data_IF_617558369650
#
_entry.id   IF_617558369650
#
_cell.length_a   1.000
_cell.length_b   1.000
_cell.length_c   1.000
_cell.angle_alpha   90.00
_cell.angle_beta   90.00
_cell.angle_gamma   90.00
#
_symmetry.space_group_name_H-M   'P 1'
#
loop_
_entity.id
_entity.type
_entity.pdbx_description
1 polymer ?
#
# COMPACT_ATOMS: atom_id res chain seq x y z
N UNK A 1 46.86 -16.66 -65.07
CA UNK A 1 46.42 -15.36 -65.09
C UNK A 1 45.32 -15.03 -65.55
N UNK A 2 43.89 -15.23 -65.06
CA UNK A 2 42.93 -14.37 -65.00
C UNK A 2 42.17 -13.89 -63.43
N UNK A 3 42.59 -12.86 -63.64
CA UNK A 3 41.68 -11.67 -62.89
C UNK A 3 40.47 -12.47 -62.44
N UNK A 4 39.30 -12.84 -61.66
CA UNK A 4 37.84 -12.69 -61.19
C UNK A 4 37.58 -11.64 -60.56
N UNK A 5 37.40 -10.29 -60.38
CA UNK A 5 36.69 -9.41 -60.41
C UNK A 5 34.76 -9.52 -59.58
N UNK A 6 35.22 -10.27 -58.57
CA UNK A 6 33.91 -10.81 -57.81
C UNK A 6 33.12 -9.25 -57.07
N UNK A 7 32.09 -8.66 -58.00
CA UNK A 7 31.10 -7.46 -57.36
C UNK A 7 30.43 -8.17 -56.01
N UNK A 8 30.64 -7.71 -54.98
CA UNK A 8 29.68 -7.32 -53.86
C UNK A 8 28.57 -6.83 -54.20
N UNK A 9 27.45 -7.33 -54.19
CA UNK A 9 26.32 -5.92 -54.08
C UNK A 9 26.20 -6.23 -52.69
N UNK A 10 25.93 -4.83 -52.00
CA UNK A 10 25.93 -4.21 -50.54
C UNK A 10 24.35 -4.22 -50.92
N UNK A 11 22.96 -5.14 -50.18
CA UNK A 11 21.50 -4.84 -50.08
C UNK A 11 21.61 -4.06 -48.51
N UNK A 12 21.60 -2.67 -48.69
CA UNK A 12 20.90 -1.78 -47.27
C UNK A 12 19.37 -2.52 -47.26
N UNK A 13 19.41 -3.54 -46.63
CA UNK A 13 18.24 -3.43 -45.53
C UNK A 13 17.75 -2.16 -44.58
N UNK A 14 17.01 -1.31 -44.96
CA UNK A 14 16.41 -0.21 -44.18
C UNK A 14 15.09 -0.89 -43.16
N UNK A 15 16.28 -1.07 -41.90
CA UNK A 15 14.95 -1.04 -40.80
C UNK A 15 14.36 -0.32 -40.49
N UNK A 16 12.90 -0.15 -40.45
CA UNK A 16 11.99 1.21 -40.27
C UNK A 16 12.06 0.84 -38.80
N UNK A 17 12.46 1.27 -38.00
CA UNK A 17 12.64 1.75 -36.30
C UNK A 17 11.35 1.95 -36.62
N UNK A 18 10.03 1.58 -36.07
CA UNK A 18 8.73 2.25 -35.67
C UNK A 18 8.61 2.26 -33.89
N UNK A 19 9.33 3.87 -33.87
CA UNK A 19 8.92 4.95 -33.15
C UNK A 19 7.56 4.31 -32.23
N UNK A 20 7.11 3.73 -32.06
CA UNK A 20 6.32 3.92 -30.75
C UNK A 20 6.49 4.77 -29.66
N UNK A 21 5.37 5.88 -29.56
CA UNK A 21 5.90 7.02 -28.68
C UNK A 21 5.01 5.90 -27.11
N UNK A 22 6.08 5.69 -26.22
CA UNK A 22 5.63 5.77 -25.01
C UNK A 22 4.65 6.52 -24.39
N UNK A 23 3.60 6.78 -24.33
CA UNK A 23 2.52 7.39 -23.59
C UNK A 23 3.38 7.10 -21.83
N UNK A 24 3.80 8.12 -21.34
CA UNK A 24 4.70 8.19 -20.09
C UNK A 24 3.11 8.73 -19.49
N UNK A 25 2.54 7.95 -18.99
CA UNK A 25 0.74 8.72 -17.90
C UNK A 25 1.85 8.67 -16.78
N UNK A 26 2.79 9.11 -17.17
CA UNK A 26 2.63 9.91 -14.91
C UNK A 26 1.22 10.08 -14.85
N UNK A 27 0.77 9.16 -13.85
CA UNK A 27 -0.20 9.14 -12.82
C UNK A 27 0.15 10.17 -11.81
N UNK A 28 -0.24 11.38 -12.13
CA UNK A 28 -0.30 12.64 -11.05
C UNK A 28 -1.25 11.67 -9.90
N UNK A 29 -0.40 11.61 -8.63
CA UNK A 29 -0.62 11.18 -7.77
C UNK A 29 -1.32 12.94 -6.96
N UNK A 30 -2.62 12.88 -7.09
CA UNK A 30 -3.75 13.80 -6.53
C UNK A 30 -3.60 12.90 -5.16
N UNK A 31 -2.69 14.19 -4.17
CA UNK A 31 -2.88 14.49 -2.84
C UNK A 31 -4.16 14.09 -2.03
N UNK A 32 -4.36 13.00 -1.95
CA UNK A 32 -6.22 12.14 -1.55
C UNK A 32 -5.98 13.76 -0.47
N UNK A 33 -7.14 14.55 0.06
CA UNK A 33 -7.57 15.11 1.08
C UNK A 33 -7.85 14.30 2.06
N UNK A 34 -6.63 14.41 3.10
CA UNK A 34 -7.15 13.63 4.20
C UNK A 34 -7.76 14.24 5.29
N UNK A 35 -9.23 14.07 5.14
CA UNK A 35 -10.46 14.48 6.02
C UNK A 35 -10.01 14.04 7.43
N UNK A 36 -9.69 15.26 7.99
CA UNK A 36 -9.41 15.17 9.64
C UNK A 36 -10.66 14.85 10.17
N UNK A 37 -11.25 13.39 10.51
CA UNK A 37 -12.69 13.31 11.36
C UNK A 37 -12.10 12.84 12.27
N UNK A 38 -12.56 13.48 13.67
CA UNK A 38 -12.88 13.36 14.50
C UNK A 38 -12.69 11.74 14.92
N UNK A 39 -11.65 11.32 15.57
CA UNK A 39 -11.91 9.89 16.55
C UNK A 39 -12.91 9.30 17.17
N UNK A 40 -14.14 9.81 16.91
CA UNK A 40 -15.79 8.92 17.36
C UNK A 40 -15.79 8.04 17.00
N UNK A 41 -15.76 6.69 16.91
CA UNK A 41 -16.75 5.87 15.78
C UNK A 41 -15.86 4.86 15.39
N UNK A 42 -16.68 4.34 14.46
CA UNK A 42 -16.07 3.22 12.94
C UNK A 42 -15.38 4.43 12.13
N UNK A 43 -13.83 4.07 11.53
CA UNK A 43 -14.03 4.83 10.40
C UNK A 43 -14.76 4.22 9.15
N UNK A 44 -15.94 5.62 9.44
CA UNK A 44 -17.14 5.03 8.25
C UNK A 44 -16.69 5.73 6.90
N UNK A 45 -15.31 5.75 6.48
CA UNK A 45 -15.23 6.08 5.03
C UNK A 45 -16.10 5.55 4.39
N UNK A 46 -16.94 5.71 3.30
CA UNK A 46 -17.89 4.89 2.44
C UNK A 46 -16.99 3.64 1.34
N UNK A 47 -15.43 3.89 1.88
CA UNK A 47 -14.82 2.48 0.80
C UNK A 47 -14.05 1.84 2.20
N UNK A 48 -13.84 2.17 3.14
CA UNK A 48 -13.09 1.31 4.64
C UNK A 48 -13.87 1.93 5.92
N UNK A 49 -14.13 0.12 5.88
CA UNK A 49 -14.57 0.30 7.58
C UNK A 49 -13.40 -0.68 8.42
N UNK A 50 -13.14 -0.06 9.55
CA UNK A 50 -12.15 -0.51 10.63
C UNK A 50 -13.13 -0.58 11.94
N UNK A 51 -13.51 -1.51 13.52
CA UNK A 51 -13.13 -0.79 14.59
C UNK A 51 -12.14 -0.10 15.04
N UNK A 52 -12.26 0.73 16.19
CA UNK A 52 -11.87 1.24 17.17
C UNK A 52 -10.58 0.60 17.58
N UNK A 53 -9.13 0.88 17.50
CA UNK A 53 -8.33 -0.05 18.30
C UNK A 53 -8.00 1.04 19.27
N UNK A 54 -8.18 -0.38 20.22
CA UNK A 54 -7.67 0.06 21.76
C UNK A 54 -6.01 -0.47 22.10
N UNK A 55 -5.80 0.62 22.66
CA UNK A 55 -4.18 -0.21 23.31
C UNK A 55 -4.30 -0.49 24.30
N UNK A 56 -3.48 -1.61 24.11
CA UNK A 56 -3.14 -2.57 25.54
C UNK A 56 -1.19 -2.74 25.48
N UNK A 57 -0.57 -2.70 26.36
CA UNK A 57 0.71 -2.24 26.28
C UNK A 57 1.33 -3.96 26.48
N UNK A 58 1.90 -4.25 25.66
CA UNK A 58 2.44 -5.29 25.11
C UNK A 58 1.88 -6.64 24.65
N UNK A 59 0.59 -6.06 24.10
CA UNK A 59 -0.91 -7.17 24.29
C UNK A 59 -0.88 -7.66 22.69
N UNK A 60 -1.31 -8.14 21.69
CA UNK A 60 -1.95 -8.24 20.69
C UNK A 60 -3.77 -8.44 20.43
N UNK A 61 -3.30 -7.48 19.58
CA UNK A 61 -5.17 -7.21 19.42
C UNK A 61 -5.42 -7.43 17.72
N UNK A 62 -6.60 -7.87 17.66
CA UNK A 62 -6.79 -8.77 16.31
C UNK A 62 -8.22 -7.70 15.53
N UNK A 63 -7.91 -7.76 14.39
CA UNK A 63 -9.17 -6.44 14.23
C UNK A 63 -10.36 -7.01 13.00
N UNK A 64 -11.02 -7.16 12.67
CA UNK A 64 -11.44 -6.86 11.11
C UNK A 64 -12.09 -6.05 10.55
N UNK A 65 -11.33 -5.65 8.78
CA UNK A 65 -11.37 -4.39 8.23
C UNK A 65 -11.87 -4.69 6.86
N UNK A 66 -13.27 -3.90 6.62
CA UNK A 66 -13.89 -3.78 5.57
C UNK A 66 -13.65 -3.48 4.58
N UNK A 67 -13.01 -3.05 3.63
CA UNK A 67 -12.26 -2.14 1.80
C UNK A 67 -12.86 -2.48 0.62
N UNK A 68 -13.38 -1.48 0.29
CA UNK A 68 -14.24 -2.00 -1.04
C UNK A 68 -13.15 -2.18 -2.37
N UNK A 69 -13.36 -3.22 -2.86
CA UNK A 69 -12.34 -3.17 -3.90
C UNK A 69 -11.35 -1.83 -4.82
N UNK A 70 -10.75 -2.06 -5.56
CA UNK A 70 -9.38 -1.11 -5.95
C UNK A 70 -9.26 0.26 -4.78
N UNK A 71 -10.36 0.20 -3.67
CA UNK A 71 -9.83 1.50 -2.56
C UNK A 71 -8.83 1.07 -1.45
N UNK A 72 -8.24 2.04 -1.34
CA UNK A 72 -7.40 2.43 0.37
C UNK A 72 -7.72 2.33 1.70
N UNK A 73 -7.46 1.64 2.33
CA UNK A 73 -7.87 1.58 3.42
C UNK A 73 -6.55 2.25 4.81
N UNK A 74 -6.91 3.39 5.02
CA UNK A 74 -5.94 4.10 6.28
C UNK A 74 -6.41 3.76 7.47
N UNK A 75 -5.15 3.76 8.47
CA UNK A 75 -4.81 3.65 9.39
C UNK A 75 -4.20 5.19 10.23
N UNK A 76 -4.64 5.83 11.32
CA UNK A 76 -4.05 7.08 11.86
C UNK A 76 -3.60 6.20 13.23
N UNK A 77 -2.53 6.61 13.43
CA UNK A 77 -2.24 5.92 14.98
C UNK A 77 -1.59 6.96 15.89
N UNK A 78 -1.72 8.25 15.19
CA UNK A 78 -1.28 9.39 15.94
C UNK A 78 -2.70 9.83 17.62
N UNK A 79 -3.78 8.85 17.04
CA UNK A 79 -4.74 9.33 17.69
C UNK A 79 -4.33 7.80 19.11
N UNK A 80 -3.79 7.12 19.35
CA UNK A 80 -3.37 5.64 20.19
C UNK A 80 -2.40 6.13 20.70
N UNK A 81 -1.21 7.38 21.00
CA UNK A 81 -0.74 8.04 22.15
C UNK A 81 0.50 8.18 21.28
N UNK A 82 1.69 8.41 21.77
CA UNK A 82 3.17 8.61 21.76
C UNK A 82 3.84 7.76 20.50
N UNK A 83 3.36 7.67 19.42
CA UNK A 83 3.87 6.85 18.51
C UNK A 83 4.74 7.22 17.61
N UNK A 84 5.81 5.92 18.18
CA UNK A 84 7.85 6.33 17.62
C UNK A 84 7.58 5.31 16.55
N UNK A 85 7.26 4.58 15.82
CA UNK A 85 6.74 4.08 14.42
C UNK A 85 6.14 2.61 14.32
N UNK A 86 6.23 1.88 13.31
CA UNK A 86 5.60 0.39 13.18
C UNK A 86 7.05 -0.38 12.59
N UNK A 87 6.52 -1.90 12.32
CA UNK A 87 7.46 -2.66 11.89
C UNK A 87 6.00 -3.65 10.94
N UNK A 88 6.25 -3.80 9.68
CA UNK A 88 5.57 -4.80 8.90
C UNK A 88 5.96 -6.55 9.44
N UNK A 89 4.76 -7.11 10.22
CA UNK A 89 5.98 -8.22 10.55
C UNK A 89 5.21 -9.81 10.23
N UNK A 90 3.96 -9.47 9.45
CA UNK A 90 3.07 -10.30 8.64
C UNK A 90 2.63 -9.52 7.48
N UNK A 91 3.46 -9.30 6.06
CA UNK A 91 3.28 -8.96 4.28
C UNK A 91 1.77 -9.52 4.17
N UNK A 92 0.67 -8.90 4.00
CA UNK A 92 -0.45 -9.17 3.17
C UNK A 92 -0.21 -9.68 1.63
N UNK A 93 -1.10 -10.57 1.45
CA UNK A 93 -0.79 -11.18 0.24
C UNK A 93 -1.83 -11.04 -0.72
N UNK A 94 -2.19 -10.13 -1.08
CA UNK A 94 -3.33 -9.76 -2.13
C UNK A 94 -3.59 -8.13 -1.71
N UNK A 95 -2.11 -7.23 -1.65
CA UNK A 95 -2.12 -6.19 -1.24
C UNK A 95 -1.00 -5.55 -0.41
N UNK A 96 -1.19 -4.49 -0.59
CA UNK A 96 0.46 -3.69 0.05
C UNK A 96 -0.35 -3.03 1.72
N UNK A 97 0.51 -3.09 2.30
CA UNK A 97 0.14 -2.24 3.95
C UNK A 97 1.56 -1.68 3.75
N UNK A 98 1.55 -0.21 4.55
CA UNK A 98 2.39 0.37 4.55
C UNK A 98 2.84 1.90 5.03
N UNK A 99 3.56 2.56 5.73
CA UNK A 99 3.14 4.10 5.82
C UNK A 99 3.20 4.84 5.02
N UNK A 100 2.36 5.52 5.53
CA UNK A 100 2.33 6.85 4.31
C UNK A 100 2.65 8.16 4.67
N UNK A 101 3.01 8.39 6.08
CA UNK A 101 3.66 9.39 7.23
C UNK A 101 4.23 9.00 8.56
N UNK A 102 4.36 9.65 8.97
CA UNK A 102 4.87 9.01 10.38
C UNK A 102 4.06 8.16 10.92
N UNK A 103 2.45 8.94 11.10
CA UNK A 103 2.09 8.49 12.06
C UNK A 103 0.48 7.77 11.21
N UNK A 104 1.14 7.77 9.94
CA UNK A 104 -0.59 6.83 9.36
C UNK A 104 -0.12 5.51 8.59
N UNK A 105 -0.66 4.66 8.21
CA UNK A 105 -0.37 3.90 7.50
C UNK A 105 -1.71 3.48 6.41
N UNK A 106 -1.81 2.40 5.49
CA UNK A 106 -2.39 2.21 4.51
C UNK A 106 -2.71 0.82 3.98
N UNK A 107 -3.56 0.15 3.90
CA UNK A 107 -3.50 -1.25 3.04
C UNK A 107 -4.15 -0.81 1.84
N UNK A 108 -3.51 -1.14 1.05
CA UNK A 108 -4.42 -1.40 -0.22
C UNK A 108 -4.50 -2.44 -1.21
N UNK A 109 -5.86 -2.91 -1.57
CA UNK A 109 -5.43 -4.00 -2.39
C UNK A 109 -4.96 -4.45 -3.55
N UNK A 110 -4.89 -5.71 -4.19
CA UNK A 110 -4.53 -5.09 -5.41
C UNK A 110 -5.49 -5.56 -6.41
N UNK A 111 -5.15 -4.96 -7.47
CA UNK A 111 -5.99 -4.63 -8.60
C UNK A 111 -7.04 -5.75 -8.79
N UNK A 112 -8.44 -5.23 -8.80
CA UNK A 112 -9.35 -6.34 -8.53
C UNK A 112 -9.98 -7.57 -7.90
N UNK A 113 -8.49 -7.46 -6.69
CA UNK A 113 -8.97 -8.50 -5.75
C UNK A 113 -10.28 -8.42 -5.19
N UNK A 114 -11.10 -9.60 -4.57
CA UNK A 114 -12.00 -9.28 -4.24
C UNK A 114 -11.49 -10.42 -3.22
N UNK A 115 -12.02 -10.75 -2.31
CA UNK A 115 -12.11 -11.95 -0.83
C UNK A 115 -11.30 -11.32 0.30
N UNK A 116 -10.65 -12.64 0.62
CA UNK A 116 -9.91 -12.30 1.75
C UNK A 116 -8.35 -12.12 2.31
N UNK A 117 -7.76 -11.35 2.97
CA UNK A 117 -6.76 -10.58 2.75
C UNK A 117 -6.20 -10.58 4.48
N UNK A 118 -5.10 -11.00 4.99
CA UNK A 118 -4.28 -10.71 6.09
C UNK A 118 -3.11 -10.26 6.53
N UNK A 119 -2.67 -9.12 7.22
CA UNK A 119 -1.53 -8.41 7.35
C UNK A 119 -0.87 -8.59 9.12
N UNK A 120 -0.03 -8.20 9.63
CA UNK A 120 0.46 -8.16 10.79
C UNK A 120 1.49 -6.33 10.66
N UNK A 121 1.12 -6.07 11.47
CA UNK A 121 2.28 -5.30 12.16
C UNK A 121 2.23 -4.83 13.92
N UNK A 122 3.85 -4.40 14.20
CA UNK A 122 4.00 -4.17 15.00
C UNK A 122 4.14 -2.50 15.68
N UNK A 123 2.89 -1.91 16.25
CA UNK A 123 3.32 -0.66 16.66
C UNK A 123 4.15 -0.30 17.25
N UNK A 124 5.33 0.61 17.89
CA UNK A 124 5.80 1.26 19.15
C UNK A 124 5.05 2.30 19.38
N UNK A 125 5.61 2.57 20.64
CA UNK A 125 4.70 3.84 21.46
C UNK A 125 5.81 4.60 22.24
N UNK A 126 6.34 5.63 22.31
CA UNK A 126 7.56 6.06 23.29
C UNK A 126 7.16 7.13 24.03
N UNK A 127 7.08 7.00 25.48
CA UNK A 127 6.47 7.42 27.02
C UNK A 127 7.69 8.63 26.83
N UNK A 128 6.92 9.84 27.44
CA UNK A 128 7.59 10.81 27.71
C UNK A 128 8.88 10.64 28.58
N UNK A 129 8.99 9.47 29.51
CA UNK A 129 9.70 8.39 30.23
C UNK A 129 11.31 7.60 29.92
N UNK A 130 10.81 7.79 28.35
CA UNK A 130 11.98 6.97 27.38
C UNK A 130 11.29 6.03 27.51
N UNK A 131 10.65 5.31 27.81
CA UNK A 131 9.48 3.84 28.47
C UNK A 131 9.36 3.72 26.82
N UNK A 132 9.57 2.60 26.23
CA UNK A 132 9.54 1.79 25.29
C UNK A 132 8.15 0.50 25.29
N UNK A 133 6.98 1.00 24.74
CA UNK A 133 6.39 -0.18 24.35
C UNK A 133 5.76 -0.67 23.46
N UNK A 134 5.04 -1.60 23.46
CA UNK A 134 4.47 -2.25 21.69
C UNK A 134 3.32 -2.82 21.87
N UNK A 135 2.73 -2.71 20.55
CA UNK A 135 1.09 -3.18 20.17
C UNK A 135 1.21 -4.34 19.07
N UNK A 136 0.63 -5.59 19.40
CA UNK A 136 1.14 -6.53 18.17
C UNK A 136 -0.20 -6.21 17.35
N UNK A 137 -1.09 -5.74 16.29
CA UNK A 137 -2.10 -5.61 15.42
C UNK A 137 -2.08 -6.50 14.19
N UNK A 138 -3.12 -7.44 14.58
CA UNK A 138 -3.46 -8.33 13.27
C UNK A 138 -4.69 -8.00 12.93
N UNK A 139 -4.97 -7.63 11.35
CA UNK A 139 -6.12 -7.45 10.51
C UNK A 139 -6.06 -8.60 9.91
N UNK A 140 -7.73 -9.21 10.20
CA UNK A 140 -7.89 -9.63 8.86
C UNK A 140 -9.27 -8.60 8.14
N UNK A 141 -8.52 -8.86 6.83
CA UNK A 141 -8.80 -7.82 5.75
C UNK A 141 -10.13 -8.61 4.81
N UNK A 142 -11.12 -7.94 4.93
CA UNK A 142 -12.12 -8.68 3.72
C UNK A 142 -12.10 -7.29 2.60
N UNK A 143 -11.67 -7.84 1.00
CA UNK A 143 -12.43 -6.88 -0.14
C UNK A 143 -13.49 -7.26 -0.35
N UNK A 144 -14.29 -6.31 -0.45
CA UNK A 144 -15.76 -6.44 -1.14
C UNK A 144 -15.74 -5.32 -2.39
N UNK A 145 -16.91 -5.48 -3.47
CA UNK A 145 -17.35 -4.75 -4.15
C UNK A 145 -18.06 -3.78 -4.22
N UNK A 146 -18.63 -3.70 -2.73
CA UNK A 146 -19.25 -2.31 -2.29
C UNK A 146 -19.60 -2.78 -0.64
N UNK A 147 -19.79 -1.36 -0.03
CA UNK A 147 -19.96 -1.95 1.59
C UNK A 147 -21.51 -1.68 1.56
#
# INVERSE_FOLDING_TARGET
MKHFLVSTLSTFVAAAVLLFPEATRASKMQPGMVTHGAAHGLNANATCRHPKINICQGCSVTIRMKVVQDHPCGFNFKSLGPFAGQEVTVAPRNGTFGSINETSSRYQPSAGFVGTDHFATRLFFEEGSGKKTFLNLNVNVFVVPSL
#
